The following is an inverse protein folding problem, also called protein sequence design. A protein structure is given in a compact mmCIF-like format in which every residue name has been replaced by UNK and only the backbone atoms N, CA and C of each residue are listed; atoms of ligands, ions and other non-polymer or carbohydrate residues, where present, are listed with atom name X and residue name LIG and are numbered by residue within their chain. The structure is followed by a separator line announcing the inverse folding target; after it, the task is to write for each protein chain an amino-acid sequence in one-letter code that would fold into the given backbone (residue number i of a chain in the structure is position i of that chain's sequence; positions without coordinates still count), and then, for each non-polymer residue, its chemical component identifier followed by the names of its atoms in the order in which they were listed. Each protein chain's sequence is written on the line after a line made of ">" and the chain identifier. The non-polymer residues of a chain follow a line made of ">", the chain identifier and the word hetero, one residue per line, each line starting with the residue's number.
data_IF_718679557837
#
_entry.id   IF_718679557837
#
_cell.length_a   1.000
_cell.length_b   1.000
_cell.length_c   1.000
_cell.angle_alpha   90.00
_cell.angle_beta   90.00
_cell.angle_gamma   90.00
#
_symmetry.space_group_name_H-M   'P 1'
#
loop_
_entity.id
_entity.type
_entity.pdbx_description
1 polymer ?
#
# COMPACT_ATOMS: atom_id res chain seq x y z
N UNK A 1 12.87 -2.12 -10.43
CA UNK A 1 13.05 -2.26 -9.15
C UNK A 1 13.66 -1.15 -8.20
N UNK A 2 13.36 -0.06 -9.11
CA UNK A 2 14.67 1.43 -8.92
C UNK A 2 13.15 2.30 -8.61
N UNK A 3 11.90 2.15 -9.23
CA UNK A 3 10.59 2.83 -9.06
C UNK A 3 10.04 2.60 -8.02
N UNK A 4 9.53 2.76 -6.89
CA UNK A 4 8.29 2.61 -5.80
C UNK A 4 7.27 2.25 -6.02
N UNK A 5 6.50 1.09 -5.65
CA UNK A 5 7.16 0.50 -4.33
C UNK A 5 8.54 -0.63 -4.67
N UNK A 6 9.62 -0.79 -4.24
CA UNK A 6 10.88 -1.42 -4.59
C UNK A 6 11.48 -2.47 -3.54
N UNK A 7 11.16 -3.72 -3.49
CA UNK A 7 11.65 -4.48 -2.56
C UNK A 7 13.46 -3.77 -2.37
N UNK A 8 14.21 -3.61 -3.01
CA UNK A 8 15.81 -3.24 -3.06
C UNK A 8 15.69 -2.05 -2.08
N UNK A 9 15.04 -0.99 -2.62
CA UNK A 9 14.55 -0.07 -1.54
C UNK A 9 14.58 -0.07 0.22
N UNK A 10 13.53 -1.45 0.14
CA UNK A 10 12.97 -1.50 1.64
C UNK A 10 14.31 -2.29 2.64
N UNK A 11 15.15 -3.39 1.54
CA UNK A 11 16.25 -3.74 1.86
C UNK A 11 17.19 -3.05 2.27
N UNK A 12 17.31 -2.34 1.99
CA UNK A 12 18.44 -1.04 1.76
C UNK A 12 18.57 -0.10 3.22
N UNK A 13 16.55 0.23 3.18
CA UNK A 13 16.65 1.02 4.16
C UNK A 13 16.52 0.85 5.61
N UNK A 14 16.64 -0.96 6.02
CA UNK A 14 16.79 -1.81 6.84
C UNK A 14 18.13 -1.96 7.16
N UNK A 15 18.91 -2.24 5.91
CA UNK A 15 20.38 -2.08 6.28
C UNK A 15 20.70 -1.00 6.47
N UNK A 16 20.24 0.18 6.15
CA UNK A 16 21.17 1.98 6.33
C UNK A 16 20.80 1.86 8.12
N UNK A 17 19.24 1.84 8.23
CA UNK A 17 18.58 1.88 9.66
C UNK A 17 19.92 1.07 10.63
N UNK A 18 20.16 -0.12 10.52
CA UNK A 18 20.08 -0.77 11.45
C UNK A 18 21.91 -0.61 11.49
N UNK A 19 22.60 -0.01 10.65
CA UNK A 19 24.00 0.35 10.61
C UNK A 19 24.04 1.86 11.30
N UNK A 20 22.99 3.01 11.29
CA UNK A 20 22.52 4.08 11.89
C UNK A 20 22.40 3.47 13.38
N UNK A 21 21.75 2.60 13.49
CA UNK A 21 21.73 2.76 15.13
C UNK A 21 23.04 1.58 15.80
N UNK A 22 23.90 1.14 14.99
CA UNK A 22 25.17 0.17 15.73
C UNK A 22 25.68 1.96 15.49
N UNK A 23 26.11 2.49 14.60
CA UNK A 23 27.04 3.75 14.99
C UNK A 23 26.50 4.65 16.25
N UNK A 24 25.22 5.11 16.35
CA UNK A 24 24.56 5.56 17.02
C UNK A 24 25.54 4.64 18.52
N UNK A 25 25.06 3.63 18.56
CA UNK A 25 25.64 2.61 20.56
C UNK A 25 26.94 2.87 20.35
N UNK A 26 27.53 2.65 19.13
CA UNK A 26 29.18 2.99 19.48
C UNK A 26 29.79 4.38 19.66
N UNK A 27 28.68 5.42 19.57
CA UNK A 27 29.36 6.64 19.93
C UNK A 27 28.71 7.19 21.19
N UNK A 28 27.72 6.41 21.59
CA UNK A 28 27.17 6.84 22.85
C UNK A 28 28.59 6.41 24.07
N UNK A 29 28.64 4.94 23.83
CA UNK A 29 29.67 4.11 24.11
C UNK A 29 30.87 4.81 24.58
N UNK A 30 31.57 5.10 23.04
CA UNK A 30 32.89 6.63 23.48
C UNK A 30 32.82 7.75 23.82
N UNK A 31 31.70 8.25 23.85
CA UNK A 31 31.17 9.48 24.52
C UNK A 31 31.39 9.39 25.88
N UNK A 32 30.53 7.89 26.30
CA UNK A 32 30.66 7.68 28.03
C UNK A 32 32.01 7.34 28.64
N UNK A 33 32.42 7.04 27.80
CA UNK A 33 34.25 6.20 27.85
C UNK A 33 34.81 8.46 28.19
N UNK A 34 35.10 8.80 27.07
CA UNK A 34 35.67 10.09 27.14
C UNK A 34 35.12 11.27 28.24
N UNK A 35 33.78 11.40 28.61
CA UNK A 35 32.98 12.17 29.29
C UNK A 35 32.39 11.46 30.94
N UNK A 36 32.63 10.49 30.95
CA UNK A 36 31.77 9.37 32.40
C UNK A 36 30.44 10.04 31.81
N UNK A 37 29.92 10.94 31.34
CA UNK A 37 28.50 10.48 31.34
C UNK A 37 27.27 10.05 30.36
N UNK A 38 25.97 9.91 31.13
CA UNK A 38 25.59 8.34 30.61
C UNK A 38 24.42 9.07 29.52
N UNK A 39 24.49 10.68 29.67
CA UNK A 39 23.44 11.03 27.81
C UNK A 39 23.90 11.95 27.15
N UNK A 40 24.12 12.02 25.56
CA UNK A 40 25.06 12.45 25.10
C UNK A 40 24.07 13.17 24.96
N UNK A 41 24.72 14.88 24.11
CA UNK A 41 23.69 15.57 23.76
C UNK A 41 22.73 15.51 22.30
N UNK A 42 21.55 15.85 22.28
CA UNK A 42 21.34 15.23 20.99
C UNK A 42 21.54 15.89 19.42
N UNK A 43 22.41 17.05 19.61
CA UNK A 43 23.14 17.61 18.30
C UNK A 43 24.52 16.37 18.03
N UNK A 44 24.71 15.01 18.56
CA UNK A 44 25.53 14.34 18.26
C UNK A 44 24.83 12.67 17.75
N UNK A 45 23.14 13.38 17.84
CA UNK A 45 22.16 11.95 17.11
C UNK A 45 22.81 11.38 16.32
N UNK A 46 22.40 10.34 15.60
CA UNK A 46 22.39 9.62 14.21
C UNK A 46 21.10 9.71 13.56
N UNK A 47 21.00 10.44 12.53
CA UNK A 47 19.56 10.49 11.79
C UNK A 47 19.49 8.95 11.05
N UNK A 48 19.06 8.46 11.66
CA UNK A 48 18.16 6.99 10.75
C UNK A 48 17.39 7.07 9.39
N UNK A 49 17.77 6.28 8.33
CA UNK A 49 17.11 6.28 7.18
C UNK A 49 16.28 5.17 7.21
N UNK A 50 14.29 5.88 7.04
CA UNK A 50 13.61 5.01 6.64
C UNK A 50 12.85 5.09 5.57
N UNK A 51 12.39 3.57 5.65
CA UNK A 51 11.69 3.40 4.17
C UNK A 51 11.06 4.43 3.00
N UNK A 52 10.65 4.97 3.96
CA UNK A 52 9.43 6.29 3.29
C UNK A 52 10.90 7.24 3.09
N UNK A 53 11.97 7.48 3.00
CA UNK A 53 12.76 8.62 2.99
C UNK A 53 13.27 8.07 1.69
N UNK A 54 13.78 6.63 1.72
CA UNK A 54 14.07 5.88 0.36
C UNK A 54 13.41 5.97 -0.75
N UNK A 55 11.97 6.04 -0.46
CA UNK A 55 11.02 6.08 -1.33
C UNK A 55 10.85 7.91 -2.44
N UNK A 56 10.75 8.45 -1.88
CA UNK A 56 10.76 9.74 -1.76
C UNK A 56 11.90 10.25 -2.38
N UNK A 57 13.34 10.09 -2.14
CA UNK A 57 14.70 9.67 -2.59
C UNK A 57 14.41 9.38 -4.25
N UNK A 58 14.19 7.68 -4.32
CA UNK A 58 14.18 7.49 -5.67
C UNK A 58 12.80 7.92 -6.70
N UNK A 59 11.93 8.69 -5.89
CA UNK A 59 10.98 9.19 -6.86
C UNK A 59 11.07 10.10 -8.29
N UNK A 60 12.00 10.56 -7.54
CA UNK A 60 12.87 12.07 -8.70
C UNK A 60 13.64 11.34 -10.09
N UNK A 61 14.40 10.26 -9.75
CA UNK A 61 14.88 9.17 -10.28
C UNK A 61 14.20 8.70 -11.31
N UNK A 62 13.48 8.10 -10.43
CA UNK A 62 11.88 7.06 -11.02
C UNK A 62 11.44 7.50 -12.39
N UNK A 63 11.02 9.07 -11.87
CA UNK A 63 10.44 10.01 -13.42
C UNK A 63 11.38 10.35 -14.36
N UNK A 64 12.54 10.49 -13.71
CA UNK A 64 13.42 10.54 -14.88
C UNK A 64 13.80 9.69 -15.78
N UNK A 65 14.07 8.31 -15.04
CA UNK A 65 13.96 7.14 -16.07
C UNK A 65 12.81 6.93 -17.14
N UNK A 66 11.33 7.21 -16.69
CA UNK A 66 10.19 6.90 -17.03
C UNK A 66 10.04 7.44 -18.47
N UNK A 67 11.04 8.84 -18.08
CA UNK A 67 10.62 9.93 -19.31
C UNK A 67 11.33 9.49 -20.52
N UNK A 68 12.58 8.87 -20.12
CA UNK A 68 14.00 8.40 -20.75
C UNK A 68 13.25 7.23 -21.33
N UNK A 69 12.45 6.43 -21.00
CA UNK A 69 11.89 5.53 -21.72
C UNK A 69 10.83 5.67 -22.45
N UNK A 70 10.00 6.38 -22.20
CA UNK A 70 9.12 7.18 -23.16
C UNK A 70 9.77 7.58 -24.36
N UNK A 71 10.81 8.31 -24.33
CA UNK A 71 11.55 9.52 -25.03
C UNK A 71 12.36 8.13 -26.11
N UNK A 72 12.85 7.13 -25.38
CA UNK A 72 13.64 6.18 -26.34
C UNK A 72 11.97 5.19 -27.10
N UNK A 73 10.85 4.90 -26.76
CA UNK A 73 10.15 4.24 -27.22
C UNK A 73 9.51 5.07 -28.71
N UNK A 74 9.36 6.12 -28.37
CA UNK A 74 8.74 7.46 -29.15
C UNK A 74 9.65 7.65 -30.48
N UNK A 75 10.83 7.63 -29.97
CA UNK A 75 12.10 7.87 -30.94
C UNK A 75 11.95 6.44 -31.91
N UNK A 76 12.01 5.68 -31.20
CA UNK A 76 12.02 3.93 -31.87
C UNK A 76 10.87 3.44 -32.95
N UNK A 77 10.04 4.32 -32.19
CA UNK A 77 8.57 4.18 -33.10
C UNK A 77 8.62 5.29 -34.21
N UNK A 78 8.97 6.35 -34.04
CA UNK A 78 9.24 7.26 -35.25
C UNK A 78 10.35 6.72 -36.42
N UNK A 79 11.11 6.77 -36.05
CA UNK A 79 12.50 6.25 -36.58
C UNK A 79 12.20 4.53 -37.91
N UNK A 80 12.03 3.54 -36.59
CA UNK A 80 11.01 2.10 -37.64
C UNK A 80 9.53 2.16 -36.89
N UNK A 81 8.96 2.16 -38.02
CA UNK A 81 7.48 2.03 -37.65
C UNK A 81 7.01 0.71 -37.40
N UNK A 82 7.78 0.15 -37.94
CA UNK A 82 7.66 -1.36 -38.06
C UNK A 82 7.66 -2.21 -36.69
N UNK A 83 8.69 -1.71 -36.00
CA UNK A 83 8.53 -1.97 -34.22
C UNK A 83 7.57 -1.96 -33.62
N UNK A 84 7.03 -0.73 -33.83
CA UNK A 84 5.73 -0.12 -33.16
C UNK A 84 4.72 0.47 -34.06
N UNK A 85 3.88 -0.88 -34.88
CA UNK A 85 2.79 -0.66 -35.54
C UNK A 85 1.82 -0.38 -35.21
N UNK A 86 1.09 1.25 -35.56
CA UNK A 86 -0.62 1.45 -35.10
C UNK A 86 -1.04 0.68 -34.98
N UNK A 87 -2.18 0.62 -33.45
CA UNK A 87 -3.07 0.20 -33.64
C UNK A 87 -4.23 0.67 -34.43
N UNK A 88 -4.99 -0.49 -35.23
CA UNK A 88 -6.16 0.26 -35.84
C UNK A 88 -7.01 0.75 -34.95
N UNK A 89 -6.94 2.02 -35.39
CA UNK A 89 -8.06 2.90 -34.31
C UNK A 89 -9.80 3.03 -35.15
N UNK A 90 -10.36 1.98 -34.35
CA UNK A 90 -11.93 1.69 -34.63
C UNK A 90 -13.23 3.24 -34.11
N UNK A 91 -12.00 4.15 -33.83
CA UNK A 91 -13.04 5.28 -33.74
C UNK A 91 -13.79 5.58 -32.28
N UNK A 92 -13.31 4.86 -31.54
CA UNK A 92 -14.63 4.36 -29.84
C UNK A 92 -13.24 4.35 -28.79
N UNK A 93 -12.76 5.04 -29.12
CA UNK A 93 -11.07 5.29 -27.86
C UNK A 93 -11.88 6.73 -27.14
N UNK A 94 -12.40 7.68 -27.79
CA UNK A 94 -12.95 8.57 -26.97
C UNK A 94 -14.58 8.70 -26.35
N UNK A 95 -15.51 7.30 -26.84
CA UNK A 95 -16.62 7.16 -26.20
C UNK A 95 -16.43 6.85 -24.77
N UNK A 96 -17.27 7.80 -24.43
CA UNK A 96 -17.83 8.09 -22.62
C UNK A 96 -17.58 6.65 -22.41
N UNK A 97 -18.45 5.45 -22.79
CA UNK A 97 -18.84 4.20 -22.16
C UNK A 97 -17.03 3.75 -22.47
N UNK A 98 -16.55 4.25 -23.44
CA UNK A 98 -14.88 2.97 -23.29
C UNK A 98 -13.96 3.82 -22.14
N UNK A 99 -13.96 5.60 -21.78
CA UNK A 99 -13.05 5.88 -21.11
C UNK A 99 -13.76 5.52 -19.74
N UNK A 100 -15.30 5.55 -19.16
CA UNK A 100 -15.92 4.63 -18.12
C UNK A 100 -15.04 3.37 -17.66
N UNK A 101 -14.84 2.52 -18.66
CA UNK A 101 -14.42 1.69 -18.61
C UNK A 101 -13.07 1.03 -17.93
N UNK A 102 -12.21 1.89 -18.68
CA UNK A 102 -10.83 2.31 -18.88
C UNK A 102 -10.90 2.95 -17.58
N UNK A 103 -11.48 3.96 -16.89
CA UNK A 103 -11.23 4.41 -15.35
C UNK A 103 -11.94 2.96 -14.72
N UNK A 104 -12.94 2.61 -14.36
CA UNK A 104 -13.31 1.66 -13.37
C UNK A 104 -12.32 0.53 -13.43
N UNK A 105 -11.14 0.19 -14.68
CA UNK A 105 -10.50 -0.70 -14.67
C UNK A 105 -9.14 0.13 -14.06
N UNK A 106 -8.37 1.05 -14.00
CA UNK A 106 -7.51 1.45 -13.39
C UNK A 106 -7.37 2.25 -12.32
N UNK A 107 -8.26 2.87 -11.63
CA UNK A 107 -8.52 3.66 -10.97
C UNK A 107 -8.75 3.00 -9.41
N UNK A 108 -9.27 2.13 -9.52
CA UNK A 108 -8.80 1.13 -8.09
C UNK A 108 -7.32 0.62 -7.75
N UNK A 109 -6.81 0.43 -8.62
CA UNK A 109 -5.43 -0.67 -8.44
C UNK A 109 -4.35 0.98 -8.09
N UNK A 110 -4.60 2.12 -8.96
CA UNK A 110 -4.09 3.15 -8.93
C UNK A 110 -4.39 3.92 -7.60
N UNK A 111 -5.94 3.92 -7.28
CA UNK A 111 -6.11 4.35 -5.51
C UNK A 111 -5.09 3.47 -4.35
N UNK A 112 -5.15 2.19 -4.62
CA UNK A 112 -4.42 0.95 -3.88
C UNK A 112 -3.25 1.65 -3.80
N UNK A 113 -2.54 1.42 -4.85
CA UNK A 113 -0.73 1.64 -5.06
C UNK A 113 -0.73 3.03 -4.34
N UNK A 114 -1.20 4.50 -4.56
CA UNK A 114 -1.45 5.37 -3.80
C UNK A 114 -1.74 5.73 -2.13
N UNK A 115 -2.28 4.50 -1.61
CA UNK A 115 -2.98 4.50 -0.12
C UNK A 115 -1.69 3.60 0.53
N UNK A 116 -1.23 2.59 -0.13
CA UNK A 116 -0.35 1.96 0.46
C UNK A 116 1.17 2.54 0.45
N UNK A 117 1.42 3.38 -0.80
CA UNK A 117 2.66 4.00 -0.35
C UNK A 117 2.73 5.37 0.32
N UNK A 118 1.84 5.93 -0.44
CA UNK A 118 1.23 7.29 0.57
C UNK A 118 1.42 7.45 2.30
N UNK A 119 0.59 6.01 2.59
CA UNK A 119 1.10 5.66 3.80
C UNK A 119 2.15 5.39 4.63
N UNK A 120 3.55 4.71 3.51
CA UNK A 120 4.53 4.56 4.24
C UNK A 120 5.21 5.83 4.44
N UNK A 121 5.19 6.88 3.02
CA UNK A 121 6.07 7.94 3.00
C UNK A 121 5.71 8.81 4.20
N UNK A 122 4.19 8.99 4.39
CA UNK A 122 3.28 10.01 5.25
C UNK A 122 4.08 9.52 6.64
N UNK A 123 4.23 8.37 6.81
CA UNK A 123 5.04 7.48 8.25
C UNK A 123 3.92 7.06 9.01
N UNK A 124 2.49 6.88 8.59
CA UNK A 124 1.57 6.22 9.19
C UNK A 124 1.43 5.10 9.08
N UNK A 125 2.04 4.12 8.21
CA UNK A 125 2.26 2.86 7.68
C UNK A 125 3.66 2.38 7.94
N UNK A 126 4.25 1.32 8.85
CA UNK A 126 5.13 0.44 8.36
C UNK A 126 5.58 -0.31 7.22
N UNK A 127 6.25 -0.20 6.64
CA UNK A 127 6.63 -1.30 5.05
C UNK A 127 5.27 -2.88 5.71
N UNK A 128 5.57 -3.29 6.53
CA UNK A 128 4.90 -4.81 6.59
C UNK A 128 3.24 -4.07 6.77
N UNK A 129 2.83 -2.56 7.73
CA UNK A 129 1.84 -2.69 7.70
C UNK A 129 1.31 -2.60 6.47
N UNK A 130 1.44 -1.52 5.59
CA UNK A 130 1.27 -1.00 4.24
C UNK A 130 1.12 -2.38 3.16
N UNK A 131 2.34 -3.51 3.56
CA UNK A 131 2.15 -4.53 2.87
C UNK A 131 0.78 -5.41 2.91
N UNK A 132 0.24 -5.46 4.04
CA UNK A 132 -0.97 -6.18 4.59
C UNK A 132 -2.20 -5.42 4.11
N UNK A 133 -2.01 -3.81 4.14
CA UNK A 133 -2.98 -3.18 3.59
C UNK A 133 -3.28 -3.55 2.27
N UNK A 134 -2.23 -3.69 1.87
CA UNK A 134 -2.16 -3.96 -0.19
C UNK A 134 -2.59 -5.53 -0.67
N UNK A 135 -2.06 -6.44 0.13
CA UNK A 135 -2.67 -7.90 0.45
C UNK A 135 -4.04 -7.82 0.02
N UNK A 136 -4.50 -6.99 1.45
CA UNK A 136 -5.90 -7.56 1.84
C UNK A 136 -6.99 -6.51 0.44
N UNK A 137 -6.22 -5.24 0.16
CA UNK A 137 -7.14 -4.46 -0.75
C UNK A 137 -7.17 -5.48 -2.09
N UNK A 138 -6.16 -5.95 -2.39
CA UNK A 138 -5.51 -6.90 -3.95
C UNK A 138 -6.95 -7.93 -3.53
N UNK A 139 -7.19 -8.19 -2.63
CA UNK A 139 -7.97 -9.31 -2.36
C UNK A 139 -9.48 -9.11 -2.53
N UNK A 140 -9.79 -7.89 -1.97
CA UNK A 140 -10.73 -7.23 -2.22
C UNK A 140 -11.10 -7.51 -3.72
N UNK A 141 -10.01 -6.65 -4.24
CA UNK A 141 -10.34 -6.51 -5.77
C UNK A 141 -10.46 -7.55 -6.42
N UNK A 142 -9.61 -8.69 -6.42
CA UNK A 142 -10.10 -9.82 -6.45
C UNK A 142 -11.30 -10.26 -6.66
N UNK A 143 -11.61 -10.03 -5.47
CA UNK A 143 -13.25 -10.87 -4.98
C UNK A 143 -14.40 -10.58 -5.90
N UNK A 144 -14.58 -8.83 -6.34
CA UNK A 144 -15.24 -8.36 -6.78
C UNK A 144 -15.06 -8.71 -8.52
N UNK A 145 -13.51 -8.66 -8.98
CA UNK A 145 -13.34 -8.64 -10.40
C UNK A 145 -14.06 -9.85 -11.12
N UNK A 146 -13.64 -10.84 -10.38
CA UNK A 146 -13.74 -12.38 -10.62
C UNK A 146 -15.54 -12.47 -11.01
N UNK A 147 -16.38 -11.86 -10.56
CA UNK A 147 -17.91 -12.24 -10.53
C UNK A 147 -18.45 -10.78 -10.97
N UNK A 148 -17.62 -10.05 -11.88
CA UNK A 148 -17.89 -8.69 -12.18
C UNK A 148 -19.71 -8.82 -13.02
N UNK A 149 -20.05 -9.95 -13.31
CA UNK A 149 -21.32 -10.13 -14.37
C UNK A 149 -21.96 -10.65 -13.79
N UNK A 150 -22.51 -10.64 -11.99
CA UNK A 150 -23.23 -10.65 -11.04
C UNK A 150 -23.36 -9.69 -10.52
N UNK A 151 -24.93 -9.64 -10.09
CA UNK A 151 -25.30 -8.32 -9.51
C UNK A 151 -24.80 -8.21 -8.14
N UNK A 152 -24.02 -9.34 -7.27
CA UNK A 152 -23.44 -9.51 -6.00
C UNK A 152 -22.43 -9.37 -6.16
N UNK A 153 -21.58 -8.72 -6.95
CA UNK A 153 -19.91 -8.77 -7.41
C UNK A 153 -19.11 -7.75 -6.17
N UNK A 154 -20.06 -6.51 -6.20
CA UNK A 154 -19.52 -5.75 -5.08
C UNK A 154 -20.07 -5.55 -3.55
N UNK A 155 -20.41 -6.35 -3.54
CA UNK A 155 -21.33 -6.74 -2.19
C UNK A 155 -20.12 -6.76 -1.26
N UNK A 156 -18.76 -7.58 -1.49
CA UNK A 156 -18.00 -8.24 -0.15
C UNK A 156 -17.14 -6.63 0.12
N UNK A 157 -16.81 -5.81 -1.44
CA UNK A 157 -16.14 -4.42 -1.39
C UNK A 157 -17.29 -3.41 -0.36
N UNK A 158 -18.16 -3.05 -1.20
CA UNK A 158 -19.22 -2.31 -0.27
C UNK A 158 -19.52 -2.45 1.35
N UNK A 159 -19.27 -4.16 1.93
CA UNK A 159 -18.94 -4.29 3.32
C UNK A 159 -18.24 -4.19 3.97
N UNK A 160 -16.89 -4.01 3.25
CA UNK A 160 -15.54 -3.82 3.86
C UNK A 160 -15.18 -2.39 3.97
N UNK A 161 -16.05 -1.60 2.75
CA UNK A 161 -15.81 -0.23 2.89
C UNK A 161 -16.72 0.34 3.93
N UNK A 162 -17.61 -0.09 3.61
CA UNK A 162 -18.60 0.80 5.17
C UNK A 162 -18.04 0.09 6.79
N UNK A 163 -17.41 -0.66 6.89
CA UNK A 163 -17.08 -1.26 7.90
C UNK A 163 -16.03 -0.48 8.42
N UNK A 164 -15.34 0.02 7.38
CA UNK A 164 -13.97 0.79 7.51
C UNK A 164 -14.42 1.65 7.80
N UNK A 165 -15.28 2.72 6.93
CA UNK A 165 -16.00 4.16 7.49
C UNK A 165 -16.45 4.33 8.97
N UNK A 166 -17.33 2.90 9.26
CA UNK A 166 -18.05 2.74 10.42
C UNK A 166 -16.55 2.86 11.30
N UNK A 167 -15.59 1.97 11.33
CA UNK A 167 -14.48 1.78 12.64
C UNK A 167 -14.53 3.44 12.87
N UNK A 168 -13.85 3.89 11.58
CA UNK A 168 -13.40 5.31 11.24
C UNK A 168 -14.13 6.53 11.99
N UNK A 169 -15.58 6.55 11.88
CA UNK A 169 -16.22 7.42 13.04
C UNK A 169 -16.65 6.80 14.17
N UNK A 170 -16.44 5.60 14.13
CA UNK A 170 -16.90 5.57 15.50
C UNK A 170 -15.61 5.56 16.60
N UNK A 171 -14.50 5.56 16.22
CA UNK A 171 -13.04 5.60 16.97
C UNK A 171 -12.99 7.16 16.82
N UNK A 172 -13.31 8.27 16.18
CA UNK A 172 -13.26 9.43 16.07
C UNK A 172 -14.52 10.46 17.52
N UNK A 173 -14.99 9.67 17.93
CA UNK A 173 -16.17 10.00 18.34
C UNK A 173 -16.39 9.24 19.90
N UNK A 174 -15.76 8.53 20.20
CA UNK A 174 -16.13 7.48 21.45
C UNK A 174 -14.66 6.80 22.09
N UNK A 175 -14.39 6.53 23.26
CA UNK A 175 -13.13 6.43 23.74
C UNK A 175 -13.22 5.04 23.16
N UNK A 176 -12.37 4.30 22.64
CA UNK A 176 -12.11 2.72 22.61
C UNK A 176 -11.65 1.90 23.80
N UNK A 177 -10.67 2.63 24.48
CA UNK A 177 -9.94 2.19 25.28
C UNK A 177 -10.41 1.47 26.59
N UNK A 178 -10.70 0.24 26.52
CA UNK A 178 -11.05 -0.49 27.33
C UNK A 178 -10.68 -0.07 29.04
N UNK A 179 -9.56 0.48 29.07
CA UNK A 179 -8.49 0.84 30.29
C UNK A 179 -9.38 2.06 30.65
N UNK A 180 -9.94 2.80 30.18
CA UNK A 180 -10.44 4.35 30.53
C UNK A 180 -11.55 4.74 30.32
N UNK A 181 -12.39 3.70 29.94
CA UNK A 181 -13.84 3.73 29.73
C UNK A 181 -14.40 4.40 30.86
N UNK A 182 -15.22 5.20 31.45
CA UNK A 182 -15.82 6.20 32.44
C UNK A 182 -17.46 6.13 32.12
N UNK A 183 -17.95 6.61 30.79
CA UNK A 183 -18.78 6.58 30.37
C UNK A 183 -19.88 5.41 29.83
N UNK A 184 -20.79 5.57 30.06
CA UNK A 184 -21.73 4.40 30.09
C UNK A 184 -22.10 4.50 28.31
N UNK A 185 -21.70 5.53 27.47
CA UNK A 185 -21.94 5.84 26.27
C UNK A 185 -20.70 5.47 25.64
N UNK A 186 -19.34 5.43 25.48
CA UNK A 186 -18.06 4.95 25.53
C UNK A 186 -18.31 2.76 25.43
N UNK A 187 -18.92 2.62 26.21
CA UNK A 187 -19.66 1.07 25.98
C UNK A 187 -20.61 0.13 24.59
N UNK A 188 -21.32 1.67 24.32
CA UNK A 188 -22.28 1.79 22.67
C UNK A 188 -21.25 1.70 21.58
N UNK A 189 -20.34 2.59 21.83
CA UNK A 189 -19.49 3.12 21.09
C UNK A 189 -18.46 1.69 20.67
N UNK A 190 -17.42 1.28 21.95
CA UNK A 190 -17.05 -0.44 21.63
C UNK A 190 -18.09 -1.41 21.10
N UNK A 191 -19.26 -1.90 21.31
CA UNK A 191 -20.42 -2.47 20.66
C UNK A 191 -20.77 -2.09 19.14
N UNK A 192 -20.66 -1.10 19.12
CA UNK A 192 -20.83 -0.89 17.23
C UNK A 192 -19.17 -1.10 16.49
N UNK A 193 -18.39 -1.01 17.26
CA UNK A 193 -16.94 -1.15 16.49
C UNK A 193 -17.17 -2.41 16.49
N UNK A 194 -17.61 -3.41 17.31
CA UNK A 194 -16.99 -5.19 17.65
C UNK A 194 -17.97 -5.40 16.38
N UNK A 195 -19.26 -4.78 15.90
CA UNK A 195 -19.76 -5.29 14.86
C UNK A 195 -19.26 -4.78 13.64
N UNK A 196 -19.11 -3.69 13.25
CA UNK A 196 -18.29 -3.01 12.37
C UNK A 196 -16.60 -4.02 12.18
N UNK A 197 -16.11 -4.65 13.19
CA UNK A 197 -14.74 -5.29 12.99
C UNK A 197 -15.40 -6.90 12.35
N UNK A 198 -16.35 -7.29 12.98
CA UNK A 198 -16.72 -8.59 12.08
C UNK A 198 -17.78 -8.63 10.94
N UNK A 199 -18.20 -7.31 10.67
CA UNK A 199 -18.25 -7.11 9.12
C UNK A 199 -17.17 -6.86 8.63
N UNK A 200 -16.07 -6.23 8.63
CA UNK A 200 -14.85 -6.33 8.07
C UNK A 200 -14.27 -7.47 7.73
N UNK A 201 -14.40 -8.60 8.98
CA UNK A 201 -13.47 -9.79 8.56
C UNK A 201 -14.48 -10.65 7.65
N UNK A 202 -15.85 -10.40 7.53
CA UNK A 202 -16.96 -10.88 6.75
C UNK A 202 -16.35 -10.65 5.54
N UNK A 203 -16.45 -9.39 5.30
CA UNK A 203 -16.19 -8.88 4.04
C UNK A 203 -14.97 -9.40 3.24
N UNK A 204 -13.90 -9.46 3.68
CA UNK A 204 -12.44 -9.86 3.49
C UNK A 204 -12.69 -11.10 3.40
N UNK A 205 -12.87 -12.35 4.04
CA UNK A 205 -13.22 -13.37 3.84
C UNK A 205 -14.10 -14.06 2.99
N UNK A 206 -15.05 -13.14 2.61
CA UNK A 206 -15.83 -13.85 1.94
C UNK A 206 -15.20 -13.16 0.43
N UNK A 207 -14.25 -11.71 0.11
CA UNK A 207 -13.56 -11.81 -0.81
C UNK A 207 -12.69 -13.01 -1.35
N UNK A 208 -11.96 -13.37 -0.06
CA UNK A 208 -11.05 -14.19 -0.03
C UNK A 208 -11.68 -15.85 -0.77
N UNK A 209 -12.96 -16.01 -0.24
CA UNK A 209 -13.55 -17.32 -0.50
C UNK A 209 -13.91 -17.42 -2.01
N UNK A 210 -14.18 -16.16 -2.80
CA UNK A 210 -14.40 -15.30 -4.20
C UNK A 210 -13.25 -16.04 -4.43
N UNK A 211 -12.19 -15.22 -4.41
CA UNK A 211 -11.08 -16.13 -5.36
C UNK A 211 -10.25 -17.19 -4.95
N UNK A 212 -10.56 -17.98 -4.04
CA UNK A 212 -10.30 -19.42 -3.66
C UNK A 212 -10.81 -20.24 -4.85
N UNK A 213 -12.30 -19.98 -4.52
CA UNK A 213 -13.16 -21.05 -5.79
C UNK A 213 -13.60 -20.79 -7.11
N UNK A 214 -12.90 -19.22 -7.23
CA UNK A 214 -13.27 -19.19 -8.83
C UNK A 214 -11.85 -19.21 -9.40
N UNK A 215 -11.77 -20.09 -10.15
CA UNK A 215 -10.23 -20.35 -11.40
C UNK A 215 -8.61 -20.63 -10.06
N UNK A 216 -9.30 -21.32 -9.20
CA UNK A 216 -7.80 -21.37 -8.16
C UNK A 216 -6.56 -20.15 -8.56
N UNK A 217 -7.29 -19.11 -8.62
CA UNK A 217 -6.78 -17.91 -8.81
C UNK A 217 -5.54 -17.50 -7.19
N UNK A 218 -6.09 -17.89 -6.46
CA UNK A 218 -5.38 -17.46 -4.85
C UNK A 218 -4.17 -18.91 -5.08
N UNK A 219 -4.49 -19.64 -5.57
CA UNK A 219 -3.72 -21.11 -5.49
C UNK A 219 -1.96 -20.11 -6.19
N UNK A 220 -2.38 -20.17 -7.25
CA UNK A 220 -1.65 -19.94 -8.49
C UNK A 220 -0.57 -18.78 -8.24
N UNK A 221 -1.36 -17.66 -7.51
CA UNK A 221 -0.83 -16.29 -7.21
C UNK A 221 0.12 -16.44 -5.49
N UNK A 222 -0.36 -17.47 -4.85
CA UNK A 222 0.67 -17.90 -4.01
C UNK A 222 1.84 -19.12 -3.94
N UNK A 223 1.34 -19.46 -5.16
CA UNK A 223 2.25 -20.82 -5.80
C UNK A 223 3.65 -19.85 -6.47
N UNK A 224 3.02 -19.20 -7.38
CA UNK A 224 4.07 -17.43 -8.18
C UNK A 224 4.63 -16.84 -7.16
N UNK A 225 4.25 -16.31 -6.35
CA UNK A 225 4.32 -15.32 -4.94
C UNK A 225 6.25 -16.65 -4.55
N UNK A 226 5.79 -17.71 -3.69
CA UNK A 226 6.87 -18.47 -3.08
C UNK A 226 7.53 -18.92 -3.93
N UNK A 227 7.67 -18.75 -5.16
CA UNK A 227 9.01 -19.14 -6.01
C UNK A 227 9.75 -17.59 -6.60
N UNK A 228 9.37 -16.47 -6.29
CA UNK A 228 10.13 -15.74 -6.04
C UNK A 228 10.88 -15.35 -4.81
#
# INVERSE_FOLDING_TARGET
>A
QIIPPSIVLIILADQLASAADQAATMRKELYKKATGQFSMPSEFNIISTSAGDMFLGAFLPGILLVGLYMAYILVAALIRPKLAPAVPYDGKLLERTFLFKVALALIPPLLLIFLVLGSIIAGIATVNQAGAIGAIGALIMAGYKLRENTNSAFYPAILTIVSLLMIWVISANFNLSIKTITETADWWGVFFVSIAVLGLLVGIFWSAWRAFVTEDTLRDVMAETAKT
#
